data_IF_664821309687
#
_entry.id   IF_664821309687
#
_cell.length_a   1.000
_cell.length_b   1.000
_cell.length_c   1.000
_cell.angle_alpha   90.00
_cell.angle_beta   90.00
_cell.angle_gamma   90.00
#
_symmetry.space_group_name_H-M   'P 1'
#
loop_
_entity.id
_entity.type
_entity.pdbx_description
1 polymer ?
#
# COMPACT_ATOMS: atom_id res chain seq x y z
N UNK A 1 5.01 10.09 -2.65
CA UNK A 1 4.55 11.23 -2.22
C UNK A 1 4.54 12.43 -2.84
N UNK A 2 5.65 13.26 -2.33
CA UNK A 2 6.30 14.32 -3.04
C UNK A 2 6.25 14.43 -4.86
N UNK A 3 7.19 13.06 -5.30
CA UNK A 3 7.25 13.09 -6.63
C UNK A 3 5.86 12.94 -7.29
N UNK A 4 5.07 12.27 -6.46
CA UNK A 4 3.57 12.24 -6.72
C UNK A 4 2.75 13.25 -7.26
N UNK A 5 2.88 14.29 -6.56
CA UNK A 5 2.74 15.50 -6.12
C UNK A 5 3.17 16.58 -7.12
N UNK A 6 4.80 16.30 -7.47
CA UNK A 6 4.88 17.02 -8.72
C UNK A 6 4.88 16.53 -9.99
N UNK A 7 4.78 14.95 -10.32
CA UNK A 7 3.88 14.38 -11.06
C UNK A 7 2.43 14.71 -11.67
N UNK A 8 2.02 14.71 -11.11
CA UNK A 8 0.22 15.16 -10.85
C UNK A 8 0.11 16.93 -10.95
N UNK A 9 0.99 17.40 -10.65
CA UNK A 9 0.80 19.33 -11.01
C UNK A 9 1.29 19.25 -12.52
N UNK A 10 2.12 18.22 -12.86
CA UNK A 10 2.43 18.04 -14.75
C UNK A 10 2.15 17.81 -15.86
N UNK A 11 0.87 16.79 -14.96
CA UNK A 11 0.28 16.02 -16.03
C UNK A 11 -0.81 16.47 -16.44
N UNK A 12 -1.70 17.20 -15.45
CA UNK A 12 -3.15 17.00 -15.56
C UNK A 12 -3.27 18.98 -15.29
N UNK A 13 -4.05 19.47 -16.51
CA UNK A 13 -4.92 20.66 -16.73
C UNK A 13 -6.38 20.97 -15.79
N UNK A 14 -6.67 20.09 -15.37
CA UNK A 14 -8.00 19.74 -14.53
C UNK A 14 -8.17 19.35 -13.15
N UNK A 15 -6.96 20.21 -12.17
CA UNK A 15 -7.67 20.41 -10.58
C UNK A 15 -7.82 19.99 -9.60
N UNK A 16 -7.71 18.07 -9.90
CA UNK A 16 -7.88 17.40 -9.03
C UNK A 16 -7.01 16.25 -9.01
N UNK A 17 -6.05 15.70 -7.91
CA UNK A 17 -5.16 15.03 -8.48
C UNK A 17 -5.23 13.56 -7.42
N UNK A 18 -6.67 13.05 -7.12
CA UNK A 18 -7.22 11.86 -6.66
C UNK A 18 -6.94 10.52 -7.76
N UNK A 19 -6.85 10.84 -9.01
CA UNK A 19 -6.76 9.69 -9.90
C UNK A 19 -5.59 8.51 -10.11
N UNK A 20 -4.50 9.46 -9.64
CA UNK A 20 -3.24 8.95 -9.33
C UNK A 20 -2.87 8.30 -8.60
N UNK A 21 -3.62 8.84 -7.18
CA UNK A 21 -3.64 7.65 -6.16
C UNK A 21 -4.72 6.61 -6.48
N UNK A 22 -5.34 6.50 -6.99
CA UNK A 22 -6.39 5.02 -7.34
C UNK A 22 -5.45 4.53 -8.27
N UNK A 23 -5.08 4.93 -9.12
CA UNK A 23 -3.76 3.88 -9.86
C UNK A 23 -2.62 3.23 -9.19
N UNK A 24 -2.42 4.17 -8.32
CA UNK A 24 -0.81 3.62 -7.68
C UNK A 24 -1.80 2.41 -6.32
N UNK A 25 -2.93 2.76 -5.81
CA UNK A 25 -3.44 1.55 -5.08
C UNK A 25 -3.68 0.36 -5.98
N UNK A 26 -4.70 0.64 -6.77
CA UNK A 26 -4.45 -0.84 -7.90
C UNK A 26 -3.34 -1.44 -8.13
N UNK A 27 -1.77 -0.49 -8.61
CA UNK A 27 -0.59 -1.68 -8.52
C UNK A 27 -0.10 -2.15 -7.68
N UNK A 28 -0.36 -1.23 -6.73
CA UNK A 28 0.44 -1.97 -4.91
C UNK A 28 -0.43 -2.89 -4.75
N UNK A 29 -1.80 -2.89 -4.60
CA UNK A 29 -2.82 -3.84 -4.16
C UNK A 29 -1.94 -5.32 -5.25
N UNK A 30 -2.47 -5.47 -6.51
CA UNK A 30 -2.07 -6.53 -7.92
C UNK A 30 -0.64 -6.44 -7.19
N UNK A 31 0.65 -5.73 -6.91
CA UNK A 31 1.57 -6.20 -6.39
C UNK A 31 1.94 -7.28 -5.08
N UNK A 32 0.95 -6.76 -4.16
CA UNK A 32 1.43 -7.48 -3.13
C UNK A 32 0.56 -8.24 -3.02
N UNK A 33 -0.54 -8.74 -3.57
CA UNK A 33 -1.50 -10.11 -3.70
C UNK A 33 -0.55 -10.97 -4.69
N UNK A 34 0.12 -10.51 -5.60
CA UNK A 34 0.86 -11.46 -6.08
C UNK A 34 2.00 -11.66 -5.46
N UNK A 35 2.84 -11.08 -4.86
CA UNK A 35 4.30 -11.10 -3.90
C UNK A 35 3.48 -11.84 -2.56
N UNK A 36 2.38 -11.50 -2.00
CA UNK A 36 2.31 -12.72 -0.77
C UNK A 36 2.23 -14.22 -0.93
N UNK A 37 1.05 -14.16 -2.65
CA UNK A 37 0.49 -15.31 -3.10
C UNK A 37 1.61 -16.07 -3.18
N UNK A 38 2.95 -15.71 -3.84
CA UNK A 38 3.93 -16.48 -4.75
C UNK A 38 5.25 -16.44 -3.84
N UNK A 39 5.60 -15.51 -3.18
CA UNK A 39 6.97 -15.33 -2.16
C UNK A 39 6.70 -15.97 -0.95
N UNK A 40 5.46 -15.02 -0.02
CA UNK A 40 5.36 -15.10 1.55
C UNK A 40 5.00 -15.79 2.04
N UNK A 41 3.62 -16.39 1.53
CA UNK A 41 2.76 -17.95 1.87
C UNK A 41 3.24 -19.03 1.48
N UNK A 42 3.14 -20.10 2.16
CA UNK A 42 3.45 -21.03 2.19
C UNK A 42 2.23 -22.21 1.30
N UNK A 43 1.39 -21.77 1.66
CA UNK A 43 0.01 -22.16 1.05
C UNK A 43 -0.87 -21.20 0.97
N UNK A 44 -1.21 -19.89 -0.34
CA UNK A 44 -2.29 -19.60 -0.83
C UNK A 44 -3.03 -19.47 -0.55
N UNK A 45 -4.02 -18.93 0.29
CA UNK A 45 -5.37 -19.25 0.46
C UNK A 45 -6.50 -18.48 -0.54
N UNK A 46 -7.00 -19.88 -1.36
CA UNK A 46 -8.40 -18.62 -2.34
C UNK A 46 -9.20 -17.82 -1.98
N UNK A 47 -9.42 -17.87 -0.27
CA UNK A 47 -10.32 -16.33 -0.08
C UNK A 47 -8.91 -15.57 0.04
N UNK A 48 -8.01 -15.23 0.60
CA UNK A 48 -7.02 -13.91 0.42
C UNK A 48 -6.77 -13.41 -1.06
N UNK A 49 -6.85 -14.64 -1.89
CA UNK A 49 -6.63 -14.28 -3.72
C UNK A 49 -7.80 -13.91 -3.89
N UNK A 50 -8.86 -14.45 -3.56
CA UNK A 50 -10.37 -13.65 -3.84
C UNK A 50 -10.72 -11.94 -3.25
N UNK A 51 -10.70 -12.00 -1.72
CA UNK A 51 -10.23 -10.84 -1.00
C UNK A 51 -9.75 -9.79 -1.59
N UNK A 52 -8.53 -9.97 -2.47
CA UNK A 52 -7.91 -9.01 -3.12
C UNK A 52 -8.35 -8.71 -4.31
N UNK A 53 -8.85 -10.06 -5.02
CA UNK A 53 -9.61 -9.56 -6.73
C UNK A 53 -10.73 -8.83 -6.13
N UNK A 54 -11.75 -8.75 -4.80
CA UNK A 54 -12.66 -8.41 -4.84
C UNK A 54 -12.51 -6.57 -4.17
N UNK A 55 -11.32 -6.21 -3.77
CA UNK A 55 -10.69 -4.98 -3.65
C UNK A 55 -10.13 -4.25 -4.90
N UNK A 56 -9.68 -4.88 -6.13
CA UNK A 56 -9.26 -4.77 -6.66
C UNK A 56 -10.41 -3.93 -7.47
N UNK A 57 -11.44 -5.21 -7.91
CA UNK A 57 -12.82 -4.31 -8.57
C UNK A 57 -13.68 -3.34 -8.20
N UNK A 58 -13.51 -3.34 -6.75
CA UNK A 58 -13.76 -2.14 -5.62
C UNK A 58 -12.94 -0.57 -6.14
N UNK A 59 -11.73 -1.12 -6.70
CA UNK A 59 -10.47 0.12 -7.29
C UNK A 59 -10.82 0.72 -8.30
N UNK A 60 -10.91 -0.18 -9.49
CA UNK A 60 -11.30 -0.50 -10.99
C UNK A 60 -12.89 0.06 -10.90
N UNK A 61 -13.79 0.07 -9.75
CA UNK A 61 -14.97 0.99 -10.20
C UNK A 61 -15.08 2.05 -9.86
N UNK A 62 -14.17 2.66 -8.66
CA UNK A 62 -13.70 3.99 -8.45
C UNK A 62 -13.02 4.73 -9.47
N UNK A 63 -12.43 3.86 -9.61
CA UNK A 63 -11.89 4.63 -11.29
C UNK A 63 -12.42 4.78 -12.37
N UNK A 64 -13.59 4.39 -12.35
CA UNK A 64 -14.58 3.95 -13.78
C UNK A 64 -15.56 5.03 -13.26
N UNK A 65 -16.16 5.51 -12.06
CA UNK A 65 -16.91 6.42 -11.06
C UNK A 65 -16.41 7.49 -11.71
N UNK A 66 -14.89 7.96 -11.54
CA UNK A 66 -14.41 9.02 -11.43
C UNK A 66 -14.54 9.67 -12.79
N UNK A 67 -14.44 8.69 -14.10
CA UNK A 67 -14.98 9.22 -15.24
C UNK A 67 -15.97 9.59 -15.64
N UNK A 68 -16.98 8.62 -15.53
CA UNK A 68 -18.06 8.30 -16.23
C UNK A 68 -18.96 9.98 -14.95
N UNK A 69 -18.16 10.63 -14.30
CA UNK A 69 -19.33 11.26 -13.53
C UNK A 69 -18.83 12.83 -12.58
N UNK A 70 -18.36 13.64 -13.43
CA UNK A 70 -17.11 14.50 -13.24
C UNK A 70 -17.86 15.43 -12.55
N UNK A 71 -18.88 15.72 -12.36
CA UNK A 71 -19.53 16.64 -11.24
C UNK A 71 -19.22 16.63 -10.17
N UNK A 72 -18.68 15.24 -9.53
CA UNK A 72 -18.93 14.46 -8.64
C UNK A 72 -17.13 14.53 -7.70
N UNK A 73 -16.34 15.51 -8.41
CA UNK A 73 -15.03 15.92 -8.28
C UNK A 73 -14.96 16.19 -7.02
N UNK A 74 -15.55 17.26 -6.63
CA UNK A 74 -15.42 18.10 -5.15
C UNK A 74 -15.43 17.32 -4.25
N UNK A 75 -16.45 15.77 -4.31
CA UNK A 75 -17.05 15.01 -2.80
C UNK A 75 -16.22 13.52 -3.69
N UNK A 76 -14.94 13.87 -4.21
CA UNK A 76 -14.47 12.40 -4.52
C UNK A 76 -13.57 12.20 -3.37
N UNK A 77 -13.80 10.85 -2.67
CA UNK A 77 -12.71 10.51 -1.19
C UNK A 77 -12.25 9.11 -2.07
N UNK A 78 -11.06 9.26 -2.06
CA UNK A 78 -10.32 7.77 -2.20
C UNK A 78 -10.06 7.16 -1.32
N UNK A 79 -11.31 6.18 -0.89
CA UNK A 79 -10.76 4.84 -0.18
C UNK A 79 -10.58 3.98 -0.74
N UNK A 80 -10.30 3.86 -2.18
CA UNK A 80 -9.15 3.23 -2.54
C UNK A 80 -8.25 2.61 -2.08
N UNK A 81 -7.29 3.86 -1.46
CA UNK A 81 -6.15 4.00 -0.43
C UNK A 81 -6.27 3.22 0.70
N UNK A 82 -7.34 2.87 1.45
CA UNK A 82 -7.71 2.57 2.47
C UNK A 82 -7.64 1.28 2.32
N UNK A 83 -8.87 0.68 1.67
CA UNK A 83 -8.92 -0.68 1.11
C UNK A 83 -7.85 -1.39 0.49
N UNK A 84 -7.21 -0.94 -0.40
CA UNK A 84 -5.94 -1.46 -0.36
C UNK A 84 -4.78 -2.09 0.78
N UNK A 85 -4.29 -0.57 1.51
CA UNK A 85 -3.62 -1.48 2.56
C UNK A 85 -4.39 -2.06 3.63
N UNK A 86 -5.63 -2.10 4.07
CA UNK A 86 -6.28 -2.90 4.70
C UNK A 86 -5.95 -4.49 4.23
N UNK A 87 -6.42 -4.74 2.99
CA UNK A 87 -6.27 -6.22 2.18
C UNK A 87 -4.93 -6.63 2.56
N UNK A 88 -3.54 -5.66 2.14
CA UNK A 88 -2.22 -5.81 2.43
C UNK A 88 -2.00 -6.23 3.96
N UNK A 89 -2.69 -5.69 5.35
CA UNK A 89 -2.53 -6.03 6.30
C UNK A 89 -3.14 -7.71 6.86
N UNK A 90 -4.24 -7.66 6.09
CA UNK A 90 -4.73 -8.93 6.38
C UNK A 90 -4.33 -10.19 5.89
N UNK A 91 -3.38 -9.72 4.54
CA UNK A 91 -2.46 -10.69 4.18
C UNK A 91 -0.99 -10.95 5.08
N UNK A 92 -0.59 -9.75 5.76
CA UNK A 92 0.43 -9.74 6.99
C UNK A 92 0.42 -10.51 7.98
N UNK A 93 -0.94 -10.35 8.37
CA UNK A 93 -1.89 -11.23 9.52
C UNK A 93 -2.13 -12.75 9.12
N UNK A 94 -2.19 -13.38 7.87
CA UNK A 94 -2.34 -14.41 7.58
C UNK A 94 -0.80 -15.50 7.32
N UNK A 95 -0.18 -14.62 7.05
CA UNK A 95 1.21 -14.66 7.04
C UNK A 95 1.91 -15.20 8.60
N UNK A 96 1.55 -14.35 9.43
CA UNK A 96 1.75 -14.68 10.88
C UNK A 96 0.92 -15.64 11.29
N UNK A 97 -0.49 -16.14 10.93
CA UNK A 97 -1.05 -17.12 11.30
C UNK A 97 -0.15 -18.62 10.74
N UNK A 98 -0.17 -18.48 9.05
CA UNK A 98 0.65 -19.74 9.03
C UNK A 98 2.15 -20.36 9.74
N UNK A 99 2.92 -19.07 9.46
CA UNK A 99 4.23 -19.59 10.66
C UNK A 99 4.18 -19.54 11.80
N UNK A 100 2.57 -19.02 12.53
CA UNK A 100 3.06 -19.33 14.12
C UNK A 100 2.30 -21.22 14.03
N UNK A 101 1.25 -21.45 13.42
CA UNK A 101 0.83 -22.75 13.11
C UNK A 101 1.51 -24.09 12.47
N UNK A 102 2.66 -23.44 11.72
CA UNK A 102 3.46 -24.15 11.14
C UNK A 102 4.87 -24.28 12.10
N UNK A 103 5.08 -25.25 12.98
CA UNK A 103 6.29 -25.13 14.35
C UNK A 103 7.50 -25.67 13.79
N UNK A 104 7.95 -24.86 12.35
CA UNK A 104 9.34 -25.19 11.87
C UNK A 104 9.87 -23.77 12.20
N UNK A 105 10.83 -23.34 13.70
CA UNK A 105 10.91 -22.48 13.98
C UNK A 105 12.69 -22.45 12.87
N UNK A 106 12.83 -23.22 12.05
CA UNK A 106 13.99 -22.92 10.85
C UNK A 106 14.30 -22.20 10.11
N UNK A 107 12.68 -21.65 9.80
CA UNK A 107 12.83 -20.92 8.75
C UNK A 107 12.20 -19.25 9.10
N UNK A 108 12.32 -18.46 9.92
CA UNK A 108 11.96 -16.92 10.20
C UNK A 108 12.76 -16.33 8.60
N UNK A 109 13.26 -16.56 7.93
CA UNK A 109 13.67 -15.29 6.92
C UNK A 109 12.93 -14.10 6.35
N UNK A 110 11.41 -14.55 6.16
CA UNK A 110 10.68 -13.68 5.56
C UNK A 110 9.87 -12.84 6.84
N UNK A 111 10.00 -13.15 8.32
CA UNK A 111 9.07 -12.46 9.26
C UNK A 111 9.67 -11.10 9.37
N UNK A 112 10.96 -10.52 9.60
CA UNK A 112 11.42 -9.21 9.29
C UNK A 112 10.95 -8.36 8.34
N UNK A 113 10.81 -8.86 7.54
CA UNK A 113 9.89 -8.02 6.26
C UNK A 113 8.75 -7.91 6.22
N UNK A 114 7.54 -9.24 7.11
CA UNK A 114 6.57 -9.00 7.03
C UNK A 114 6.10 -8.05 7.91
N UNK A 115 7.16 -8.41 9.22
CA UNK A 115 6.71 -7.10 10.20
C UNK A 115 6.88 -6.03 9.58
N UNK A 116 8.03 -5.44 8.82
CA UNK A 116 7.79 -4.11 8.55
C UNK A 116 6.59 -3.73 7.35
N UNK A 117 6.80 -4.46 7.00
CA UNK A 117 4.87 -4.49 5.88
C UNK A 117 4.20 -4.62 6.80
N UNK A 118 3.99 -4.91 7.48
CA UNK A 118 2.47 -4.73 8.86
C UNK A 118 2.64 -3.43 9.33
N UNK A 119 4.02 -3.00 10.14
CA UNK A 119 3.69 -1.57 10.42
C UNK A 119 3.56 -0.51 9.64
N UNK A 120 4.10 -0.49 8.32
CA UNK A 120 4.22 0.35 7.23
C UNK A 120 2.78 0.41 7.05
N UNK A 121 1.84 -0.32 6.79
CA UNK A 121 0.45 -0.50 6.14
C UNK A 121 -0.63 0.40 6.97
N UNK A 122 0.36 -0.73 8.22
CA UNK A 122 -1.08 0.13 9.83
C UNK A 122 -0.91 1.49 9.49
N UNK A 123 0.24 1.90 9.46
CA UNK A 123 0.29 3.60 9.71
C UNK A 123 -0.07 4.43 8.88
N UNK A 124 0.25 3.84 7.49
CA UNK A 124 -0.41 4.52 6.28
C UNK A 124 -1.69 4.13 6.13
N UNK A 125 -2.99 3.10 6.91
CA UNK A 125 -4.27 3.26 7.22
C UNK A 125 -4.53 4.50 8.30
N UNK A 126 -4.01 4.45 9.32
CA UNK A 126 -4.30 5.34 10.09
C UNK A 126 -4.16 6.86 9.44
N UNK A 127 -3.79 6.96 8.87
CA UNK A 127 -2.97 8.04 8.08
C UNK A 127 -3.91 8.76 7.24
N UNK A 128 -4.55 7.45 6.50
CA UNK A 128 -5.75 7.87 5.04
C UNK A 128 -7.05 7.73 5.77
N UNK A 129 -7.22 7.00 7.05
CA UNK A 129 -8.65 7.09 7.26
C UNK A 129 -9.55 8.04 7.63
N UNK A 130 -8.37 9.29 8.19
CA UNK A 130 -9.31 10.53 7.95
C UNK A 130 -9.03 11.58 7.06
N UNK A 131 -8.59 11.00 6.15
CA UNK A 131 -8.02 11.60 4.60
C UNK A 131 -9.57 12.58 4.38
N UNK A 132 -10.56 11.96 4.02
CA UNK A 132 -11.41 13.07 4.10
C UNK A 132 -11.61 14.27 4.79
N UNK A 133 -10.96 14.61 6.73
CA UNK A 133 -11.26 15.64 7.12
C UNK A 133 -10.17 16.17 6.44
N UNK A 134 -9.37 15.69 6.71
CA UNK A 134 -7.62 16.25 5.65
C UNK A 134 -7.65 17.05 4.67
N UNK A 135 -8.50 16.81 3.83
CA UNK A 135 -8.64 17.52 2.51
C UNK A 135 -9.57 18.62 2.45
N UNK A 136 -10.32 19.08 3.40
CA UNK A 136 -11.56 19.49 3.56
C UNK A 136 -10.66 20.74 4.61
N UNK A 137 -9.78 20.58 5.20
CA UNK A 137 -9.50 21.60 6.64
C UNK A 137 -8.10 22.26 6.15
N UNK A 138 -8.41 23.53 6.24
CA UNK A 138 -7.02 24.84 5.93
C UNK A 138 -5.91 24.64 7.24
N UNK A 139 -5.98 23.54 8.16
CA UNK A 139 -5.45 24.06 9.29
C UNK A 139 -4.08 23.68 9.43
N UNK A 140 -3.32 24.20 10.12
CA UNK A 140 -1.57 23.32 10.47
C UNK A 140 -1.06 21.90 10.51
N UNK A 141 -2.11 21.51 11.21
CA UNK A 141 -2.50 19.96 11.05
C UNK A 141 -2.20 19.55 10.15
N UNK A 142 -2.89 19.30 9.19
CA UNK A 142 -2.32 18.85 7.89
C UNK A 142 -1.22 18.79 7.51
N UNK A 143 -0.60 19.48 7.58
CA UNK A 143 1.13 19.56 7.21
C UNK A 143 1.51 18.70 8.04
N UNK A 144 1.56 18.91 9.22
CA UNK A 144 2.20 18.02 10.10
C UNK A 144 1.89 16.19 9.58
N UNK A 145 0.64 16.06 9.50
CA UNK A 145 0.29 14.38 8.96
C UNK A 145 0.83 14.20 7.67
N UNK A 146 0.95 15.15 6.60
CA UNK A 146 1.54 14.81 5.58
C UNK A 146 2.97 14.39 5.64
N UNK A 147 4.13 15.16 6.51
CA UNK A 147 5.13 15.45 6.54
C UNK A 147 5.66 13.76 7.83
N UNK A 148 4.78 13.49 8.62
CA UNK A 148 4.95 11.86 9.12
C UNK A 148 4.49 10.82 7.67
N UNK A 149 3.77 11.10 7.53
CA UNK A 149 3.55 9.89 6.25
C UNK A 149 4.98 10.01 5.35
N UNK A 150 5.62 11.20 4.79
CA UNK A 150 6.57 11.56 3.69
C UNK A 150 7.83 10.77 4.95
N UNK A 151 7.26 10.94 5.80
CA UNK A 151 9.06 10.27 6.68
C UNK A 151 8.46 9.02 6.88
N UNK A 152 7.59 8.28 6.89
CA UNK A 152 7.35 7.09 7.17
C UNK A 152 7.62 6.68 5.68
N UNK A 153 7.43 6.63 5.02
CA UNK A 153 7.53 6.42 3.13
C UNK A 153 8.96 6.23 2.71
N UNK A 154 9.43 7.15 3.81
CA UNK A 154 10.94 7.30 3.42
C UNK A 154 11.95 6.65 4.19
N UNK A 155 11.22 6.08 5.28
CA UNK A 155 11.85 5.06 6.41
C UNK A 155 11.55 3.64 5.51
N UNK A 156 10.25 3.04 4.84
CA UNK A 156 10.08 2.32 4.09
C UNK A 156 10.77 2.12 3.00
N UNK A 157 11.11 2.72 2.31
CA UNK A 157 11.78 2.68 1.18
C UNK A 157 13.76 2.51 1.34
N UNK A 158 14.26 3.31 2.21
CA UNK A 158 15.04 2.87 3.12
C UNK A 158 15.42 1.96 3.70
N UNK A 159 14.45 1.14 4.22
CA UNK A 159 14.91 -0.37 4.78
C UNK A 159 14.50 -1.39 3.36
N UNK A 160 13.44 -1.46 2.53
CA UNK A 160 13.62 -2.32 1.78
C UNK A 160 14.83 -1.96 0.40
N UNK A 161 15.67 -0.78 0.39
CA UNK A 161 16.93 -0.92 -0.15
C UNK A 161 18.11 -1.11 0.42
N UNK A 162 17.97 -1.22 1.35
CA UNK A 162 18.74 -1.92 2.52
C UNK A 162 18.59 -3.24 2.43
N UNK A 163 17.76 -3.75 2.64
CA UNK A 163 17.78 -5.29 2.09
C UNK A 163 17.81 -5.69 0.55
N UNK A 164 17.60 -5.22 -0.10
CA UNK A 164 17.74 -5.45 -1.79
C UNK A 164 19.37 -5.33 -1.77
N UNK A 165 19.88 -4.54 -1.03
CA UNK A 165 21.52 -4.17 -1.32
C UNK A 165 22.33 -5.11 -0.30
N UNK A 166 21.76 -5.80 0.83
CA UNK A 166 22.54 -6.83 1.57
C UNK A 166 22.06 -8.35 0.95
N UNK A 167 21.16 -8.47 0.33
CA UNK A 167 20.86 -10.07 -0.06
C UNK A 167 21.02 -9.73 -1.67
N UNK A 168 21.43 -8.54 -2.58
CA UNK A 168 22.00 -8.70 -3.79
C UNK A 168 23.66 -8.88 -3.55
N UNK A 169 24.26 -8.47 -2.71
CA UNK A 169 25.43 -8.57 -1.86
C UNK A 169 25.99 -10.04 -2.01
N UNK A 170 25.32 -10.84 -1.30
CA UNK A 170 24.88 -12.28 -1.09
C UNK A 170 24.93 -13.19 -2.07
N UNK A 171 24.33 -12.38 -3.14
CA UNK A 171 23.79 -13.36 -4.09
C UNK A 171 25.16 -13.71 -4.87
N UNK A 172 26.04 -12.56 -5.19
CA UNK A 172 27.00 -11.44 -6.39
C UNK A 172 28.41 -12.97 -5.45
N UNK A 173 27.94 -13.27 -4.10
CA UNK A 173 29.30 -13.75 -3.76
C UNK A 173 29.59 -15.65 -3.52
N UNK A 174 28.28 -15.90 -3.70
CA UNK A 174 27.89 -17.33 -4.59
C UNK A 174 27.90 -17.75 -5.57
N UNK A 175 27.73 -16.62 -6.86
CA UNK A 175 28.15 -17.01 -7.93
C UNK A 175 29.44 -16.88 -8.59
#
# INVERSE_FOLDING_TARGET
MMLLDTASRNILISGNNFIVLLVYSLIELVFFVYFYSRFMLNKPNKIIIGLGAVAAVYIVAEIVQYFANPMYIKQFQPYAKVVDNFVIIIMALAFFYQKMRSFNETRWGNFKLNTVLLIFFTLNTIIFLPFNFLVNDSSGVVFYIWTANGLAISFFYLYLFSLIFKNGKTALAYS
#
